data_IF_429335515871
#
_entry.id   IF_429335515871
#
_cell.length_a   1.000
_cell.length_b   1.000
_cell.length_c   1.000
_cell.angle_alpha   90.00
_cell.angle_beta   90.00
_cell.angle_gamma   90.00
#
_symmetry.space_group_name_H-M   'P 1'
#
loop_
_entity.id
_entity.type
_entity.pdbx_description
1 polymer ?
#
# COMPACT_ATOMS: atom_id res chain seq x y z
N UNK A 1 -3.67 -31.25 19.64
CA UNK A 1 -3.06 -29.11 19.99
C UNK A 1 -1.62 -29.48 20.18
N UNK A 2 -0.67 -30.23 20.76
CA UNK A 2 0.60 -29.85 21.31
C UNK A 2 1.23 -29.43 20.35
N UNK A 3 1.31 -30.96 19.30
CA UNK A 3 2.33 -30.52 18.06
C UNK A 3 2.18 -29.10 17.36
N UNK A 4 1.45 -28.40 17.39
CA UNK A 4 1.14 -27.12 16.67
C UNK A 4 1.84 -25.89 17.66
N UNK A 5 1.61 -25.72 18.96
CA UNK A 5 2.11 -25.21 20.02
C UNK A 5 3.64 -25.03 19.69
N UNK A 6 4.33 -26.47 19.93
CA UNK A 6 5.57 -27.05 19.60
C UNK A 6 6.01 -26.34 18.08
N UNK A 7 5.72 -26.41 17.03
CA UNK A 7 6.09 -25.67 15.96
C UNK A 7 5.75 -24.55 15.98
N UNK A 8 5.12 -23.54 16.38
CA UNK A 8 5.36 -22.45 16.43
C UNK A 8 6.28 -21.78 17.46
N UNK A 9 6.49 -22.29 18.49
CA UNK A 9 7.60 -22.37 19.63
C UNK A 9 9.11 -22.17 18.71
N UNK A 10 9.26 -22.94 18.12
CA UNK A 10 10.48 -23.79 17.27
C UNK A 10 10.42 -22.73 16.38
N UNK A 11 9.41 -22.73 15.47
CA UNK A 11 9.25 -21.32 14.36
C UNK A 11 9.66 -19.68 15.15
N UNK A 12 9.53 -19.50 16.25
CA UNK A 12 9.73 -18.32 17.02
C UNK A 12 11.50 -17.92 17.46
N UNK A 13 11.85 -19.09 18.20
CA UNK A 13 13.31 -19.18 18.18
C UNK A 13 14.24 -19.03 17.19
N UNK A 14 14.19 -19.50 15.97
CA UNK A 14 14.69 -19.16 15.01
C UNK A 14 15.00 -17.85 14.39
N UNK A 15 13.75 -16.99 14.39
CA UNK A 15 13.80 -15.21 14.29
C UNK A 15 15.14 -14.56 15.03
N UNK A 16 15.75 -14.98 16.02
CA UNK A 16 16.39 -14.20 17.28
C UNK A 16 17.94 -14.92 17.15
N UNK A 17 18.45 -15.00 15.93
CA UNK A 17 19.93 -15.35 15.60
C UNK A 17 20.16 -14.46 14.48
N UNK A 18 20.70 -12.76 14.80
CA UNK A 18 21.37 -12.51 13.90
C UNK A 18 22.78 -12.48 14.09
N UNK A 19 23.90 -13.56 13.46
CA UNK A 19 25.57 -13.11 13.15
C UNK A 19 25.54 -11.62 12.93
N UNK A 20 26.28 -11.37 14.23
CA UNK A 20 27.20 -10.08 14.20
C UNK A 20 28.69 -10.09 13.28
N UNK A 21 28.83 -9.24 12.21
CA UNK A 21 29.88 -9.10 12.00
C UNK A 21 30.16 -7.85 12.17
N UNK A 22 31.70 -7.70 12.50
CA UNK A 22 32.31 -6.69 12.18
C UNK A 22 33.34 -6.81 10.88
N UNK A 23 33.43 -5.58 10.07
CA UNK A 23 34.83 -5.27 9.39
C UNK A 23 34.53 -3.78 9.00
N UNK A 24 36.18 -3.13 9.34
CA UNK A 24 37.19 -1.49 9.22
C UNK A 24 36.90 -1.42 7.89
N UNK A 25 36.81 -0.09 7.86
CA UNK A 25 37.86 1.06 6.91
C UNK A 25 38.46 0.97 5.58
N UNK A 26 38.84 1.78 5.14
CA UNK A 26 38.53 3.24 5.02
C UNK A 26 38.05 4.10 4.04
N UNK A 27 38.42 5.32 3.76
CA UNK A 27 37.69 6.28 2.72
C UNK A 27 38.29 6.47 1.49
N UNK A 28 37.60 7.53 1.10
CA UNK A 28 37.73 8.36 -0.17
C UNK A 28 36.88 9.15 -0.22
N UNK A 29 36.77 10.30 -0.88
CA UNK A 29 35.70 11.42 -1.06
C UNK A 29 35.64 11.31 -3.08
N UNK A 30 34.69 11.36 -3.25
CA UNK A 30 34.40 12.87 -4.52
C UNK A 30 32.58 13.46 -4.63
N UNK A 31 32.96 14.44 -4.95
CA UNK A 31 31.42 15.29 -5.41
C UNK A 31 30.58 14.59 -6.55
N UNK A 32 29.69 15.54 -7.40
CA UNK A 32 29.11 15.83 -8.38
C UNK A 32 27.49 14.81 -8.87
N UNK A 33 26.85 15.16 -8.57
CA UNK A 33 25.95 15.21 -9.34
C UNK A 33 25.64 14.49 -10.69
N UNK A 34 24.31 13.75 -10.11
CA UNK A 34 23.36 13.32 -11.28
C UNK A 34 22.25 12.60 -10.65
N UNK A 35 20.78 12.98 -11.39
CA UNK A 35 19.54 12.44 -11.43
C UNK A 35 19.61 10.84 -11.67
N UNK A 36 19.10 10.04 -10.69
CA UNK A 36 18.92 8.50 -10.66
C UNK A 36 18.09 8.28 -9.98
N UNK A 37 17.07 8.00 -10.51
CA UNK A 37 15.87 6.96 -10.34
C UNK A 37 16.27 5.66 -9.65
N UNK A 38 16.79 5.51 -8.34
CA UNK A 38 17.16 4.31 -7.65
C UNK A 38 15.79 3.65 -7.67
N UNK A 39 15.59 2.79 -8.51
CA UNK A 39 15.42 1.51 -8.22
C UNK A 39 15.97 0.56 -7.84
N UNK A 40 15.74 0.38 -6.69
CA UNK A 40 16.51 -0.50 -6.03
C UNK A 40 16.14 -2.03 -6.27
N UNK A 41 16.87 -2.74 -7.27
CA UNK A 41 16.95 -4.15 -7.90
C UNK A 41 17.70 -4.79 -6.84
N UNK A 42 17.06 -5.78 -5.83
CA UNK A 42 17.02 -6.84 -5.13
C UNK A 42 16.29 -7.86 -5.53
N UNK A 43 16.62 -8.97 -5.60
CA UNK A 43 15.84 -10.30 -6.07
C UNK A 43 14.23 -10.21 -6.23
N UNK A 44 13.58 -10.80 -6.88
CA UNK A 44 11.99 -10.93 -6.80
C UNK A 44 11.20 -9.96 -6.28
N UNK A 45 11.39 -8.52 -7.09
CA UNK A 45 10.65 -6.90 -6.61
C UNK A 45 8.88 -7.71 -6.65
N UNK A 46 8.94 -7.52 -5.69
CA UNK A 46 7.09 -7.07 -5.51
C UNK A 46 6.73 -6.48 -5.88
N UNK A 47 5.55 -6.46 -6.91
CA UNK A 47 5.30 -5.27 -8.02
C UNK A 47 4.40 -4.39 -7.32
N UNK A 48 4.47 -3.50 -6.41
CA UNK A 48 3.98 -2.53 -5.55
C UNK A 48 3.91 -1.19 -6.05
N UNK A 49 2.65 -0.48 -6.77
CA UNK A 49 2.56 0.89 -7.34
C UNK A 49 2.07 1.83 -6.23
N UNK A 50 2.36 3.04 -6.24
CA UNK A 50 1.83 3.50 -4.76
C UNK A 50 1.30 5.14 -5.51
N UNK A 51 0.36 5.26 -5.09
CA UNK A 51 -0.12 6.37 -5.79
C UNK A 51 -0.86 7.37 -4.78
N UNK A 52 -0.30 8.37 -4.20
CA UNK A 52 -0.99 9.17 -3.79
C UNK A 52 -1.81 10.46 -4.18
N UNK A 53 -3.45 10.23 -3.65
CA UNK A 53 -4.26 10.53 -3.47
C UNK A 53 -4.66 11.66 -3.32
N UNK A 54 -4.07 12.98 -3.19
CA UNK A 54 -5.02 13.68 -2.06
C UNK A 54 -6.08 15.08 -2.68
N UNK A 55 -6.58 15.47 -1.68
CA UNK A 55 -7.77 16.08 -1.82
C UNK A 55 -6.94 17.50 -2.90
N UNK A 56 -5.88 18.05 -2.44
CA UNK A 56 -5.72 19.21 -3.25
C UNK A 56 -4.29 18.68 -3.66
N UNK A 57 -3.67 19.59 -4.75
CA UNK A 57 -2.08 19.13 -5.11
C UNK A 57 -1.33 19.35 -4.78
N UNK A 58 -0.86 18.34 -4.23
CA UNK A 58 0.19 18.12 -3.48
C UNK A 58 1.97 18.73 -4.70
N UNK A 59 2.78 19.33 -3.91
CA UNK A 59 3.98 19.14 -4.81
C UNK A 59 4.99 18.06 -4.75
N UNK A 60 5.75 17.96 -6.21
CA UNK A 60 6.69 16.79 -6.03
C UNK A 60 7.17 16.16 -4.85
N UNK A 61 7.72 16.92 -4.59
CA UNK A 61 8.81 16.20 -3.32
C UNK A 61 7.84 15.94 -2.13
N UNK A 62 6.85 16.32 -1.59
CA UNK A 62 6.21 15.86 -0.70
C UNK A 62 5.08 14.99 -1.31
N UNK A 63 4.60 14.65 -2.43
CA UNK A 63 4.32 13.71 -3.15
C UNK A 63 5.33 12.35 -2.75
N UNK A 64 6.57 12.34 -3.28
CA UNK A 64 7.25 11.34 -3.42
C UNK A 64 7.82 11.22 -2.02
N UNK A 65 8.14 12.05 -0.49
CA UNK A 65 8.28 11.34 0.57
C UNK A 65 7.16 10.96 1.03
N UNK A 66 5.80 10.98 0.83
CA UNK A 66 4.73 10.46 1.55
C UNK A 66 4.53 9.03 0.51
N UNK A 67 4.92 8.60 -0.64
CA UNK A 67 5.22 7.68 -1.49
C UNK A 67 6.29 7.02 -0.67
N UNK A 68 7.45 7.29 -0.26
CA UNK A 68 8.34 6.15 0.64
C UNK A 68 8.56 6.12 1.80
N UNK A 69 7.12 7.01 2.76
CA UNK A 69 6.77 6.92 3.57
C UNK A 69 5.76 5.61 3.52
N UNK A 70 4.27 5.71 2.82
CA UNK A 70 4.07 4.39 2.82
C UNK A 70 4.61 3.74 2.29
N UNK A 71 5.40 3.21 1.50
CA UNK A 71 6.25 1.92 1.14
C UNK A 71 6.98 1.46 2.04
N UNK A 72 7.39 2.43 2.81
CA UNK A 72 8.34 2.04 4.19
C UNK A 72 7.16 1.00 5.18
N UNK A 73 6.15 1.77 5.45
CA UNK A 73 5.11 1.48 6.60
C UNK A 73 4.54 0.45 6.12
N UNK A 74 4.39 -0.05 5.13
CA UNK A 74 3.47 -1.31 4.13
C UNK A 74 4.23 -1.60 4.10
N UNK A 75 5.48 -2.67 3.84
CA UNK A 75 6.75 -3.20 3.69
C UNK A 75 6.73 -3.90 4.95
N UNK A 76 6.18 -2.82 5.83
CA UNK A 76 6.74 -3.69 7.44
C UNK A 76 5.49 -4.48 7.74
N UNK A 77 4.50 -4.63 7.18
CA UNK A 77 3.60 -5.16 7.87
C UNK A 77 3.48 -6.47 7.22
N UNK A 78 3.15 -7.48 8.41
CA UNK A 78 3.12 -8.74 8.17
C UNK A 78 2.61 -9.03 6.94
N UNK A 79 0.90 -8.64 6.85
CA UNK A 79 0.11 -8.92 5.35
C UNK A 79 0.90 -9.17 3.95
N UNK A 80 2.18 -8.10 4.25
CA UNK A 80 2.73 -7.96 3.03
C UNK A 80 3.22 -9.06 2.92
N UNK A 81 4.01 -10.02 4.00
CA UNK A 81 4.72 -11.63 3.43
C UNK A 81 3.66 -12.56 3.09
N UNK A 82 2.69 -11.94 2.93
CA UNK A 82 1.98 -13.38 2.34
C UNK A 82 1.28 -12.99 0.69
N UNK A 83 1.00 -11.49 0.85
CA UNK A 83 0.81 -11.38 -0.61
C UNK A 83 2.24 -12.04 -2.12
N UNK A 84 1.46 -12.54 -2.58
CA UNK A 84 2.63 -13.17 -4.04
C UNK A 84 3.35 -12.11 -4.69
N UNK A 85 4.88 -12.79 -4.98
CA UNK A 85 5.55 -11.12 -5.51
C UNK A 85 4.86 -11.31 -6.74
N UNK A 86 4.53 -12.04 -7.61
CA UNK A 86 3.41 -12.40 -8.58
C UNK A 86 2.56 -11.68 -8.73
N UNK A 87 1.80 -10.64 -6.97
CA UNK A 87 0.27 -10.28 -7.90
C UNK A 87 0.56 -9.10 -7.92
N UNK A 88 -0.13 -7.96 -8.35
CA UNK A 88 0.61 -6.89 -8.76
C UNK A 88 -0.68 -5.95 -7.74
N UNK A 89 -0.01 -5.27 -6.93
CA UNK A 89 -0.71 -4.54 -5.88
C UNK A 89 -0.70 -3.11 -5.70
N UNK A 90 -1.70 -2.28 -6.16
CA UNK A 90 -1.81 -0.90 -6.24
C UNK A 90 -2.19 -0.37 -4.36
N UNK A 91 -1.14 0.44 -4.09
CA UNK A 91 -1.59 1.33 -2.90
C UNK A 91 -2.20 2.89 -2.95
N UNK A 92 -3.23 3.11 -3.02
CA UNK A 92 -4.11 4.65 -3.27
C UNK A 92 -3.32 4.94 -1.70
N UNK A 93 -2.75 5.90 -1.63
CA UNK A 93 -2.47 6.87 -0.48
C UNK A 93 -3.57 8.07 -0.45
N UNK A 94 -4.19 7.89 0.46
CA UNK A 94 -5.70 9.01 0.54
C UNK A 94 -5.14 9.63 1.86
N UNK A 95 -5.73 10.89 2.22
CA UNK A 95 -6.41 11.60 3.04
C UNK A 95 -7.11 11.63 3.81
N UNK A 96 -7.86 10.40 3.88
CA UNK A 96 -9.03 9.71 4.81
C UNK A 96 -9.02 9.36 6.40
N UNK A 97 -9.66 10.03 7.08
CA UNK A 97 -10.04 9.57 9.01
C UNK A 97 -10.16 7.57 8.19
N UNK A 98 -9.20 6.57 9.12
CA UNK A 98 -9.62 5.31 8.72
C UNK A 98 -11.03 4.67 9.17
N UNK A 99 -12.29 5.56 9.75
CA UNK A 99 -13.45 4.64 9.35
C UNK A 99 -13.88 5.47 8.61
N UNK A 100 -14.03 6.09 7.70
CA UNK A 100 -14.44 6.32 6.46
C UNK A 100 -13.85 5.77 5.58
N UNK A 101 -12.51 5.36 5.63
CA UNK A 101 -11.50 4.63 4.48
C UNK A 101 -12.28 2.65 4.42
N UNK A 102 -12.65 2.67 5.70
CA UNK A 102 -12.83 0.96 6.12
C UNK A 102 -14.47 1.13 5.59
N UNK A 103 -15.40 2.11 5.76
CA UNK A 103 -16.81 2.33 5.24
C UNK A 103 -16.76 2.54 3.85
N UNK A 104 -16.32 2.91 3.49
CA UNK A 104 -15.93 2.58 1.35
C UNK A 104 -15.50 1.37 0.97
N UNK A 105 -14.48 0.87 2.26
CA UNK A 105 -13.99 -0.37 1.35
C UNK A 105 -15.30 -1.37 1.73
N UNK A 106 -16.10 -1.30 2.95
CA UNK A 106 -16.71 -2.19 2.94
C UNK A 106 -18.21 -1.98 1.77
N UNK A 107 -18.36 -1.24 1.02
CA UNK A 107 -19.59 -0.43 0.75
C UNK A 107 -19.32 -0.73 -0.89
N UNK A 108 -17.72 -0.80 -0.92
CA UNK A 108 -17.70 -1.28 -2.79
C UNK A 108 -17.36 -2.04 -3.14
N UNK A 109 -18.05 -2.98 -3.74
CA UNK A 109 -18.12 -4.09 -4.84
C UNK A 109 -16.73 -4.11 -6.13
N UNK A 110 -15.79 -4.51 -6.25
CA UNK A 110 -15.01 -4.67 -6.59
C UNK A 110 -15.01 -6.03 -7.27
N UNK A 111 -15.68 -7.27 -7.20
CA UNK A 111 -15.57 -8.49 -7.45
C UNK A 111 -15.93 -8.65 -9.04
N UNK A 112 -17.40 -8.53 -9.49
CA UNK A 112 -17.94 -8.69 -10.44
C UNK A 112 -18.14 -7.88 -11.83
N UNK A 113 -18.39 -6.92 -11.51
CA UNK A 113 -18.09 -5.54 -12.98
C UNK A 113 -17.95 -3.98 -12.62
N UNK A 114 -17.71 -3.02 -13.43
CA UNK A 114 -17.46 -1.84 -13.29
C UNK A 114 -19.39 -1.32 -13.02
N UNK A 115 -20.21 -1.65 -13.61
CA UNK A 115 -21.18 -1.73 -13.20
C UNK A 115 -21.78 -1.63 -11.64
N UNK A 116 -21.55 -2.75 -11.57
CA UNK A 116 -21.98 -2.85 -9.91
C UNK A 116 -21.12 -2.23 -8.94
N UNK A 117 -20.01 -2.11 -9.23
CA UNK A 117 -18.65 -1.07 -8.79
C UNK A 117 -19.68 0.54 -8.83
N UNK A 118 -19.52 0.81 -10.27
CA UNK A 118 -20.56 2.18 -10.09
C UNK A 118 -21.55 2.16 -9.12
N UNK A 119 -23.06 0.94 -9.03
CA UNK A 119 -24.20 1.25 -8.34
C UNK A 119 -23.69 1.08 -7.10
N UNK A 120 -22.50 0.42 -6.77
CA UNK A 120 -22.48 0.06 -5.28
C UNK A 120 -21.68 1.65 -4.27
N UNK A 121 -20.81 2.58 -5.47
CA UNK A 121 -20.27 3.79 -5.06
C UNK A 121 -21.50 4.87 -5.03
N UNK A 122 -22.37 4.69 -6.16
CA UNK A 122 -23.42 5.89 -6.14
C UNK A 122 -24.20 5.47 -4.81
N UNK A 123 -24.28 4.43 -4.07
CA UNK A 123 -24.96 3.90 -2.85
C UNK A 123 -24.65 4.78 -1.87
N UNK A 124 -23.18 4.47 -1.84
CA UNK A 124 -22.16 4.78 -0.60
C UNK A 124 -22.19 6.77 -1.04
N UNK A 125 -21.55 7.05 -1.65
CA UNK A 125 -21.54 8.63 -1.88
C UNK A 125 -22.87 9.03 -1.63
N UNK A 126 -24.01 8.71 -1.50
CA UNK A 126 -25.39 9.38 -1.17
C UNK A 126 -25.34 9.25 0.47
N UNK A 127 -24.82 8.53 1.18
CA UNK A 127 -24.92 8.14 2.52
C UNK A 127 -23.62 9.69 2.87
N UNK A 128 -22.25 9.73 2.45
CA UNK A 128 -21.64 10.22 3.11
C UNK A 128 -21.32 11.67 2.43
N UNK A 129 -21.80 12.90 2.51
CA UNK A 129 -21.89 14.08 1.85
C UNK A 129 -20.66 14.90 2.12
N UNK A 130 -20.17 14.69 3.32
CA UNK A 130 -18.54 15.37 3.39
C UNK A 130 -17.51 15.15 2.62
N UNK A 131 -17.62 14.16 2.05
CA UNK A 131 -16.72 13.55 1.23
C UNK A 131 -16.65 12.89 0.06
N UNK A 132 -17.92 13.34 -0.46
CA UNK A 132 -18.29 13.08 -1.65
C UNK A 132 -17.60 13.35 -3.20
N UNK A 133 -16.72 14.35 -3.40
CA UNK A 133 -16.40 14.77 -3.92
C UNK A 133 -14.79 13.88 -4.37
N UNK A 134 -14.47 13.88 -2.97
CA UNK A 134 -12.66 13.14 -2.67
C UNK A 134 -12.85 11.85 -2.94
N UNK A 135 -14.15 10.82 -2.36
CA UNK A 135 -14.58 9.73 -2.69
C UNK A 135 -14.80 9.08 -3.89
N UNK A 136 -15.32 9.64 -5.11
CA UNK A 136 -15.87 9.96 -6.05
C UNK A 136 -14.33 9.57 -7.16
N UNK A 137 -13.56 10.61 -6.90
CA UNK A 137 -12.15 10.86 -7.54
C UNK A 137 -11.12 9.51 -6.77
N UNK A 138 -11.28 9.36 -5.33
CA UNK A 138 -10.90 8.04 -4.73
C UNK A 138 -11.04 6.48 -5.70
N UNK A 139 -12.68 6.64 -6.06
CA UNK A 139 -13.22 5.60 -6.33
C UNK A 139 -13.10 5.58 -8.23
N UNK A 140 -12.89 6.81 -8.44
CA UNK A 140 -12.23 6.65 -9.99
C UNK A 140 -10.93 6.16 -10.16
N UNK A 141 -9.92 5.85 -9.71
CA UNK A 141 -8.39 5.60 -9.75
C UNK A 141 -8.86 3.85 -9.11
N UNK A 142 -9.52 3.61 -8.22
CA UNK A 142 -9.49 2.10 -7.88
C UNK A 142 -10.55 1.40 -8.92
N UNK A 143 -11.48 2.39 -9.63
CA UNK A 143 -11.75 1.38 -11.27
C UNK A 143 -10.46 1.37 -12.14
N UNK A 144 -10.27 1.91 -12.40
CA UNK A 144 -8.79 2.40 -13.68
C UNK A 144 -7.94 1.33 -12.62
N UNK A 145 -7.48 0.91 -11.29
CA UNK A 145 -6.47 0.32 -11.08
C UNK A 145 -7.34 -1.36 -11.04
N UNK A 146 -8.27 -1.08 -10.86
CA UNK A 146 -9.15 -2.66 -10.68
C UNK A 146 -9.30 -3.25 -12.63
N UNK A 147 -10.29 -2.63 -13.20
CA UNK A 147 -10.34 -3.24 -14.35
C UNK A 147 -9.57 -2.23 -15.67
N UNK A 148 -8.57 -1.86 -15.48
CA UNK A 148 -7.86 -1.08 -16.83
C UNK A 148 -6.50 -1.68 -16.61
N UNK A 149 -6.05 -1.81 -15.27
CA UNK A 149 -4.70 -1.70 -15.01
C UNK A 149 -4.99 -3.50 -14.78
N UNK A 150 -5.78 -4.15 -14.12
CA UNK A 150 -6.24 -5.64 -13.87
C UNK A 150 -4.94 -5.90 -12.44
N UNK A 151 -4.68 -4.81 -11.59
CA UNK A 151 -4.70 -4.77 -10.27
C UNK A 151 -5.37 -6.11 -9.70
N UNK A 152 -4.81 -6.69 -8.83
CA UNK A 152 -4.95 -8.21 -8.07
C UNK A 152 -5.32 -7.65 -6.91
N UNK A 153 -4.71 -6.50 -6.25
CA UNK A 153 -4.80 -6.18 -4.99
C UNK A 153 -4.62 -4.92 -5.14
N UNK A 154 -5.75 -3.99 -4.19
CA UNK A 154 -5.97 -2.48 -3.97
C UNK A 154 -6.17 -2.58 -2.72
N UNK A 155 -4.86 -1.28 -1.96
CA UNK A 155 -4.47 -1.40 -0.76
C UNK A 155 -5.34 0.42 -0.53
N UNK A 156 -6.03 0.55 -0.12
CA UNK A 156 -6.46 1.74 0.72
C UNK A 156 -5.80 1.98 1.54
N UNK A 157 -5.06 2.89 1.57
CA UNK A 157 -4.20 3.62 2.71
C UNK A 157 -4.15 4.89 3.03
N UNK A 158 -4.79 5.42 4.80
CA UNK A 158 -4.49 6.22 4.77
C UNK A 158 -3.47 7.01 5.72
N UNK A 159 -2.78 8.06 5.10
CA UNK A 159 -1.70 8.82 5.82
C UNK A 159 -1.77 9.76 6.54
N UNK A 160 -3.20 9.69 6.98
CA UNK A 160 -3.73 11.00 7.86
C UNK A 160 -3.62 10.22 9.55
N UNK A 161 -3.71 8.59 9.84
CA UNK A 161 -3.32 7.93 10.92
C UNK A 161 -3.26 6.40 10.75
N UNK A 162 -2.65 5.87 9.31
CA UNK A 162 -1.68 4.64 8.85
C UNK A 162 -3.16 3.63 9.01
N UNK A 163 -4.71 4.13 9.03
CA UNK A 163 -5.07 2.58 8.93
C UNK A 163 -5.37 2.79 7.63
N UNK A 164 -5.82 1.01 7.05
CA UNK A 164 -5.76 0.22 5.67
C UNK A 164 -6.77 -0.45 5.55
N UNK A 165 -7.14 -0.54 4.46
CA UNK A 165 -8.00 -1.53 3.46
C UNK A 165 -7.44 -1.79 2.73
N UNK A 166 -7.90 -3.55 2.41
CA UNK A 166 -7.90 -4.43 1.64
C UNK A 166 -8.76 -4.44 0.64
N UNK A 167 -8.76 -4.17 -0.45
CA UNK A 167 -9.96 -4.79 -1.84
C UNK A 167 -9.32 -5.94 -2.79
N UNK A 168 -10.29 -6.90 -2.71
CA UNK A 168 -9.57 -8.13 -3.27
C UNK A 168 -10.81 -8.04 -4.86
#
# INVERSE_FOLDING_TARGET
MDQLVEYLSKKLKEVEQVPNTKSSGPGSSTSHDSSSSSSVSSNSARQISIEVVAPEKLASHLRKRCEFEVMTKLTSLPMMQHISSKAQTCVLAVELPSPVLKSMGCALDISQSEEEFNSSLAHHLHTVSKYKKYLSHIAERICEAKFEREMTFIILYSYKDHGYCLLV
#
